data_IF_538631795148
#
_entry.id   IF_538631795148
#
_cell.length_a   1.000
_cell.length_b   1.000
_cell.length_c   1.000
_cell.angle_alpha   90.00
_cell.angle_beta   90.00
_cell.angle_gamma   90.00
#
_symmetry.space_group_name_H-M   'P 1'
#
loop_
_entity.id
_entity.type
_entity.pdbx_description
1 polymer ?
#
# COMPACT_ATOMS: atom_id res chain seq x y z
N UNK A 1 14.06 -35.57 -8.34
CA UNK A 1 14.04 -34.22 -8.82
C UNK A 1 12.73 -33.25 -8.31
N UNK A 2 12.78 -32.31 -7.46
CA UNK A 2 11.80 -32.00 -6.72
C UNK A 2 10.13 -31.26 -7.46
N UNK A 3 9.27 -31.53 -7.62
CA UNK A 3 8.34 -31.11 -8.38
C UNK A 3 7.65 -30.12 -7.46
N UNK A 4 8.76 -29.51 -6.49
CA UNK A 4 7.15 -28.62 -5.72
C UNK A 4 7.90 -27.36 -5.80
N UNK A 5 8.86 -27.02 -6.70
CA UNK A 5 9.39 -25.34 -7.14
C UNK A 5 8.14 -24.44 -8.01
N UNK A 6 7.12 -25.28 -8.90
CA UNK A 6 6.41 -25.17 -9.59
C UNK A 6 4.96 -24.83 -9.46
N UNK A 7 4.55 -25.11 -8.29
CA UNK A 7 3.01 -25.18 -7.33
C UNK A 7 3.33 -23.47 -6.79
N UNK A 8 2.19 -23.25 -7.20
CA UNK A 8 1.34 -22.01 -6.54
C UNK A 8 1.64 -22.25 -5.10
N UNK A 9 2.70 -21.19 -3.85
CA UNK A 9 2.90 -21.58 -2.44
C UNK A 9 1.09 -20.93 -1.90
N UNK A 10 1.23 -21.20 -1.17
CA UNK A 10 -0.19 -20.53 -0.08
C UNK A 10 0.11 -19.26 0.17
N UNK A 11 -0.97 -18.40 0.32
CA UNK A 11 -0.50 -16.85 0.26
C UNK A 11 -0.10 -16.92 1.58
N UNK A 12 0.42 -15.85 2.45
CA UNK A 12 1.18 -15.52 3.34
C UNK A 12 -0.04 -15.47 4.48
N UNK A 13 -0.06 -15.45 5.77
CA UNK A 13 -1.01 -14.79 6.84
C UNK A 13 -1.88 -13.36 6.52
N UNK A 14 -2.81 -13.14 6.72
CA UNK A 14 -3.49 -11.53 6.55
C UNK A 14 -3.37 -11.19 8.12
N UNK A 15 -2.53 -10.26 7.77
CA UNK A 15 -1.86 -9.02 8.68
C UNK A 15 -2.93 -8.48 9.44
N UNK A 16 -2.84 -8.82 11.20
CA UNK A 16 -3.78 -8.21 12.06
C UNK A 16 -3.84 -6.53 11.74
N UNK A 17 -5.27 -5.93 11.73
CA UNK A 17 -4.70 -4.48 11.67
C UNK A 17 -4.46 -3.90 12.50
N UNK A 18 -3.77 -2.98 12.64
CA UNK A 18 -3.12 -1.61 13.81
C UNK A 18 -3.20 -0.26 12.80
N UNK A 19 -4.06 0.18 13.54
CA UNK A 19 -4.48 1.69 12.70
C UNK A 19 -3.01 2.55 12.54
N UNK A 20 -2.49 3.47 11.81
CA UNK A 20 -1.46 3.54 11.54
C UNK A 20 -1.43 5.21 11.71
N UNK A 21 -1.09 5.26 13.24
CA UNK A 21 -0.98 6.52 14.43
C UNK A 21 0.26 7.39 13.96
N UNK A 22 -0.37 8.69 13.90
CA UNK A 22 0.99 10.01 14.14
C UNK A 22 0.67 10.86 14.49
N UNK A 23 1.47 11.50 15.09
CA UNK A 23 1.41 12.71 15.94
C UNK A 23 1.87 13.84 15.05
N UNK A 24 0.83 14.42 14.25
CA UNK A 24 1.31 15.58 13.31
C UNK A 24 2.32 16.69 14.55
N UNK A 25 3.06 17.56 14.11
CA UNK A 25 3.79 18.51 14.33
C UNK A 25 4.42 20.02 13.09
N UNK A 26 4.19 20.53 13.70
CA UNK A 26 4.83 21.72 13.01
C UNK A 26 6.16 22.03 12.73
N UNK A 27 6.12 21.90 11.28
CA UNK A 27 7.59 22.04 10.88
C UNK A 27 8.43 23.38 11.26
N UNK A 28 9.50 22.98 11.71
CA UNK A 28 10.57 24.05 12.19
C UNK A 28 11.21 24.84 10.92
N UNK A 29 11.20 24.04 9.60
CA UNK A 29 11.85 24.41 8.49
C UNK A 29 11.72 25.58 7.83
N UNK A 30 9.89 25.12 7.74
CA UNK A 30 9.21 25.86 6.80
C UNK A 30 7.88 26.27 7.52
N UNK A 31 7.91 27.07 8.61
CA UNK A 31 6.51 27.55 8.97
C UNK A 31 5.33 27.77 8.49
N UNK A 32 4.43 27.12 9.17
CA UNK A 32 3.07 26.85 8.80
C UNK A 32 2.80 25.35 7.91
N UNK A 33 3.86 24.99 7.46
CA UNK A 33 3.95 23.17 7.09
C UNK A 33 3.65 22.36 8.69
N UNK A 34 2.81 21.70 7.81
CA UNK A 34 2.61 20.14 9.55
C UNK A 34 2.89 19.12 8.87
N UNK A 35 4.11 18.23 9.64
CA UNK A 35 4.72 16.98 9.47
C UNK A 35 4.61 16.14 9.71
N UNK A 36 4.85 14.71 9.83
CA UNK A 36 4.51 13.90 10.77
C UNK A 36 6.09 12.60 10.36
N UNK A 37 5.99 11.86 11.38
CA UNK A 37 6.92 10.92 11.82
C UNK A 37 6.55 9.30 11.66
N UNK A 38 7.06 8.64 11.15
CA UNK A 38 6.75 6.97 11.04
C UNK A 38 8.19 6.37 11.65
N UNK A 39 8.01 6.12 13.09
CA UNK A 39 9.28 5.31 13.47
C UNK A 39 10.22 6.83 13.20
N UNK A 40 11.77 7.17 12.48
CA UNK A 40 12.62 7.66 12.18
C UNK A 40 12.36 8.23 10.69
N UNK A 41 11.08 8.01 9.94
CA UNK A 41 10.62 8.23 8.49
C UNK A 41 10.15 9.65 8.79
N UNK A 42 10.67 10.63 8.23
CA UNK A 42 9.99 11.86 7.88
C UNK A 42 8.62 11.56 6.72
N UNK A 43 7.74 12.19 7.09
CA UNK A 43 6.11 12.48 6.26
C UNK A 43 5.47 13.51 6.22
N UNK A 44 5.34 13.89 4.89
CA UNK A 44 4.48 14.63 4.51
C UNK A 44 2.94 14.63 4.27
N UNK A 45 2.20 15.51 4.96
CA UNK A 45 0.89 15.44 4.38
C UNK A 45 0.66 15.56 2.92
N UNK A 46 -0.45 15.23 1.95
CA UNK A 46 -1.12 15.63 0.63
C UNK A 46 -1.08 16.98 0.68
N UNK A 47 -0.64 17.71 -0.16
CA UNK A 47 -0.65 18.56 -0.85
C UNK A 47 -2.68 19.24 -1.19
N UNK A 48 -3.02 20.35 -1.06
CA UNK A 48 -4.78 20.30 -1.29
C UNK A 48 -5.59 19.55 -0.32
N UNK A 49 -5.31 18.56 0.64
CA UNK A 49 -5.64 18.10 1.18
C UNK A 49 -5.94 18.75 2.94
N UNK A 50 -7.09 18.90 3.50
CA UNK A 50 -7.16 19.89 5.11
C UNK A 50 -5.82 18.97 5.82
N UNK A 51 -5.25 19.82 6.46
CA UNK A 51 -4.16 19.93 6.92
C UNK A 51 -4.58 19.32 8.38
N UNK A 52 -4.11 18.14 9.12
CA UNK A 52 -4.43 17.76 10.42
C UNK A 52 -3.96 18.84 11.34
N UNK A 53 -4.70 18.87 12.80
CA UNK A 53 -4.17 19.52 14.29
C UNK A 53 -2.78 19.36 14.18
N UNK A 54 -1.65 19.95 14.92
CA UNK A 54 -0.86 19.67 15.32
C UNK A 54 -0.74 19.39 16.68
N UNK A 55 -0.21 17.85 17.22
CA UNK A 55 0.21 17.55 18.58
C UNK A 55 -1.25 16.64 18.64
N UNK A 56 -2.34 16.31 17.93
CA UNK A 56 -3.27 15.47 17.98
C UNK A 56 -3.26 14.43 17.05
N UNK A 57 -2.61 13.40 17.96
CA UNK A 57 -2.88 11.75 17.53
C UNK A 57 -4.37 11.23 16.49
N UNK A 58 -3.56 11.48 15.11
CA UNK A 58 -4.87 10.63 14.00
C UNK A 58 -4.01 9.86 13.36
N UNK A 59 -5.31 8.43 12.60
CA UNK A 59 -4.64 7.72 11.86
C UNK A 59 -4.58 8.51 10.37
N UNK A 60 -3.53 7.52 9.80
CA UNK A 60 -3.15 7.99 8.55
C UNK A 60 -3.08 6.77 7.62
N UNK A 61 -3.22 7.17 5.92
CA UNK A 61 -2.97 6.23 5.43
C UNK A 61 -1.73 6.62 4.75
N UNK A 62 -0.60 5.44 3.77
CA UNK A 62 0.62 5.91 3.24
C UNK A 62 0.11 5.92 1.45
N UNK A 63 0.17 6.92 0.73
CA UNK A 63 -0.19 7.32 -0.22
C UNK A 63 1.09 7.10 -1.00
N UNK A 64 2.57 7.41 -1.19
CA UNK A 64 3.97 7.08 -2.00
C UNK A 64 4.69 7.57 -1.15
N UNK A 65 6.16 7.02 -1.61
CA UNK A 65 7.15 7.44 -1.31
C UNK A 65 7.70 8.76 -2.31
N UNK A 66 8.55 9.59 -1.28
CA UNK A 66 9.29 10.67 -1.87
C UNK A 66 10.93 10.12 -2.24
N UNK A 67 11.48 9.74 -3.21
CA UNK A 67 12.59 9.45 -3.08
C UNK A 67 13.91 10.49 -3.12
N UNK A 68 15.04 10.00 -2.76
CA UNK A 68 16.05 11.00 -3.10
C UNK A 68 16.25 11.15 -4.49
N UNK A 69 16.83 12.32 -4.81
CA UNK A 69 17.88 12.23 -5.78
C UNK A 69 19.18 12.52 -6.05
N UNK A 70 20.54 11.88 -6.58
CA UNK A 70 21.71 11.90 -6.92
C UNK A 70 22.46 13.56 -7.31
N UNK A 71 23.66 13.96 -7.14
CA UNK A 71 24.02 15.05 -7.65
C UNK A 71 23.64 15.06 -9.30
N UNK A 72 23.68 13.81 -9.90
CA UNK A 72 23.09 14.10 -11.38
C UNK A 72 21.39 13.98 -11.72
N UNK A 73 20.80 14.29 -10.74
CA UNK A 73 19.39 14.18 -10.74
C UNK A 73 18.68 13.01 -10.49
N UNK A 74 19.00 11.93 -10.86
CA UNK A 74 18.27 10.58 -10.69
C UNK A 74 17.65 10.15 -9.49
N UNK A 75 16.74 9.43 -9.50
CA UNK A 75 15.97 9.35 -8.10
C UNK A 75 16.74 7.94 -7.77
N UNK A 76 16.79 8.14 -6.52
CA UNK A 76 17.01 7.00 -6.19
C UNK A 76 16.30 5.90 -4.98
N UNK A 77 15.96 4.85 -5.55
CA UNK A 77 14.65 4.26 -5.44
C UNK A 77 15.27 3.13 -3.87
N UNK A 78 16.64 3.06 -3.48
CA UNK A 78 17.00 2.74 -2.29
C UNK A 78 16.93 3.18 -0.98
N UNK A 79 16.82 4.83 -1.57
CA UNK A 79 16.35 5.97 -0.25
C UNK A 79 15.44 6.94 -0.56
N UNK A 80 14.25 6.06 0.42
CA UNK A 80 13.10 6.74 0.87
C UNK A 80 13.21 8.52 1.56
N UNK A 81 13.27 9.52 0.75
CA UNK A 81 13.70 10.65 1.37
C UNK A 81 12.21 11.41 2.10
N UNK A 82 11.03 10.86 1.86
CA UNK A 82 9.77 10.89 3.05
C UNK A 82 8.61 10.03 2.07
N UNK A 83 7.83 10.08 3.08
CA UNK A 83 6.43 9.01 2.68
C UNK A 83 5.36 10.42 2.42
N UNK A 84 4.65 10.16 1.70
CA UNK A 84 2.77 11.25 2.17
C UNK A 84 2.22 10.22 2.24
N UNK A 85 1.24 11.37 3.39
CA UNK A 85 0.23 10.76 3.79
C UNK A 85 -1.21 11.68 3.80
N UNK A 86 -1.83 10.68 4.11
CA UNK A 86 -3.89 11.55 4.53
C UNK A 86 -4.10 10.79 5.52
N UNK A 87 -4.57 11.78 5.85
CA UNK A 87 -5.62 11.57 7.34
C UNK A 87 -6.65 10.50 6.43
N UNK A 88 -7.08 9.26 7.56
CA UNK A 88 -8.36 8.59 7.09
C UNK A 88 -9.36 9.16 8.04
N UNK A 89 -10.80 8.89 7.43
CA UNK A 89 -11.91 9.91 7.37
C UNK A 89 -13.11 8.96 6.87
N UNK A 90 -14.23 9.13 7.27
CA UNK A 90 -15.00 8.54 6.87
C UNK A 90 -15.39 7.96 5.31
N UNK A 91 -15.00 9.02 4.40
CA UNK A 91 -14.68 9.11 2.94
C UNK A 91 -14.08 7.75 2.54
N UNK A 92 -13.23 7.07 3.49
CA UNK A 92 -11.95 5.88 2.95
C UNK A 92 -12.62 4.84 3.67
N UNK A 93 -12.58 3.35 3.12
CA UNK A 93 -12.80 2.32 3.43
C UNK A 93 -12.07 1.21 3.45
N UNK A 94 -11.66 0.47 4.96
CA UNK A 94 -10.47 -0.44 4.75
C UNK A 94 -10.96 -1.73 4.04
N UNK A 95 -9.75 -1.93 3.31
CA UNK A 95 -10.38 -3.68 2.43
C UNK A 95 -9.45 -4.39 2.84
N UNK A 96 -9.64 -5.74 2.70
CA UNK A 96 -8.76 -6.70 2.90
C UNK A 96 -8.62 -7.38 1.81
N UNK A 97 -7.59 -7.38 1.01
CA UNK A 97 -7.40 -7.99 -0.26
C UNK A 97 -5.94 -9.65 0.02
N UNK A 98 -6.29 -10.59 -0.90
CA UNK A 98 -5.19 -11.52 -1.20
C UNK A 98 -3.97 -11.12 -1.54
N UNK A 99 -3.38 -10.14 -2.01
CA UNK A 99 -2.20 -9.68 -2.46
C UNK A 99 -2.13 -9.43 -4.07
N UNK A 100 -1.17 -8.48 -4.55
CA UNK A 100 -1.27 -7.84 -5.52
C UNK A 100 -0.52 -8.90 -6.30
N UNK A 101 -1.25 -9.38 -7.59
CA UNK A 101 -0.47 -10.14 -8.29
C UNK A 101 0.01 -9.29 -9.95
N UNK A 102 1.40 -9.51 -10.32
CA UNK A 102 1.04 -9.10 -11.81
C UNK A 102 1.69 -10.81 -12.56
N UNK A 103 0.10 -10.79 -13.49
CA UNK A 103 -0.43 -12.08 -14.15
C UNK A 103 -0.61 -12.11 -15.21
N UNK A 104 0.08 -12.51 -16.17
CA UNK A 104 -0.89 -13.28 -17.61
C UNK A 104 -0.20 -11.70 -18.83
N UNK A 105 -0.74 -12.13 -19.89
CA UNK A 105 -0.81 -11.69 -20.76
C UNK A 105 -0.86 -9.88 -21.18
N UNK A 106 -1.51 -9.79 -20.10
CA UNK A 106 -2.16 -7.87 -20.05
C UNK A 106 -0.96 -7.13 -19.28
N UNK A 107 -0.18 -7.90 -18.97
CA UNK A 107 0.54 -6.67 -17.73
C UNK A 107 0.69 -6.02 -17.04
N UNK A 108 -0.86 -6.41 -16.05
CA UNK A 108 -1.95 -5.92 -15.11
C UNK A 108 -1.63 -5.89 -13.68
N UNK A 109 -1.31 -5.21 -12.93
CA UNK A 109 -1.20 -5.79 -11.39
C UNK A 109 -2.38 -5.51 -10.49
N UNK A 110 -3.23 -6.82 -10.39
CA UNK A 110 -4.49 -6.75 -9.57
C UNK A 110 -4.59 -7.30 -8.87
N UNK A 111 -5.31 -7.34 -7.34
CA UNK A 111 -5.80 -7.64 -6.19
C UNK A 111 -7.05 -8.05 -6.13
N UNK A 112 -7.70 -9.15 -5.43
CA UNK A 112 -8.91 -9.63 -4.90
C UNK A 112 -9.20 -9.16 -3.78
N UNK A 113 -10.73 -8.36 -3.90
CA UNK A 113 -10.64 -8.18 -2.10
C UNK A 113 -11.54 -9.30 -1.39
N UNK A 114 -11.21 -9.88 -0.06
CA UNK A 114 -11.41 -10.68 0.44
C UNK A 114 -12.64 -10.37 2.03
N UNK A 115 -12.17 -9.09 1.99
CA UNK A 115 -13.41 -8.31 3.03
C UNK A 115 -13.18 -6.79 3.32
N UNK A 116 -14.49 -6.34 3.97
CA UNK A 116 -15.39 -6.83 4.46
C UNK A 116 -16.23 -7.83 3.87
N UNK A 117 -16.75 -8.81 4.46
CA UNK A 117 -17.79 -9.98 3.28
C UNK A 117 -19.06 -8.98 2.87
N UNK A 118 -19.51 -8.82 4.19
CA UNK A 118 -20.92 -7.73 3.98
C UNK A 118 -20.42 -6.89 3.01
N UNK A 119 -19.86 -6.03 2.49
CA UNK A 119 -19.60 -4.85 1.23
C UNK A 119 -19.18 -6.16 0.08
N UNK A 120 -18.80 -6.81 -0.09
CA UNK A 120 -18.42 -7.70 -1.28
C UNK A 120 -19.54 -9.05 -1.82
N UNK A 121 -20.63 -9.57 -0.88
CA UNK A 121 -21.13 -10.29 -1.67
C UNK A 121 -22.70 -10.07 -1.38
N UNK A 122 -22.90 -8.62 -0.82
CA UNK A 122 -24.27 -7.91 -1.30
C UNK A 122 -24.72 -7.74 -2.82
N UNK A 123 -23.73 -7.95 -3.92
CA UNK A 123 -24.06 -7.23 -4.77
C UNK A 123 -23.79 -8.47 -6.27
N UNK A 124 -23.92 -9.91 -5.91
CA UNK A 124 -24.30 -10.88 -6.64
C UNK A 124 -23.47 -10.43 -8.33
N UNK A 125 -22.85 -9.70 -8.66
CA UNK A 125 -22.34 -9.32 -9.80
C UNK A 125 -20.87 -10.00 -10.24
N UNK A 126 -21.47 -10.33 -11.76
CA UNK A 126 -20.57 -11.19 -12.45
C UNK A 126 -18.95 -10.30 -13.30
N UNK A 127 -18.74 -9.55 -12.13
CA UNK A 127 -17.09 -8.89 -12.69
C UNK A 127 -16.50 -8.41 -11.00
N UNK A 128 -15.65 -9.15 -10.47
CA UNK A 128 -15.67 -9.25 -9.25
C UNK A 128 -15.14 -8.01 -8.45
N UNK A 129 -14.71 -8.23 -7.25
CA UNK A 129 -14.27 -7.29 -6.79
C UNK A 129 -12.68 -6.71 -6.72
N UNK A 130 -12.19 -6.52 -7.69
CA UNK A 130 -10.95 -6.45 -8.17
C UNK A 130 -10.03 -4.54 -7.64
N UNK A 131 -9.20 -5.06 -6.72
CA UNK A 131 -8.34 -3.98 -7.17
C UNK A 131 -6.96 -3.51 -7.64
N UNK A 132 -6.72 -2.11 -7.81
CA UNK A 132 -5.62 -1.63 -9.20
C UNK A 132 -4.72 -0.83 -7.53
N UNK A 133 -3.38 -1.33 -8.07
CA UNK A 133 -2.76 -0.28 -7.50
C UNK A 133 -2.99 1.44 -7.73
N UNK A 134 -3.14 1.66 -6.81
CA UNK A 134 -3.38 3.81 -6.94
C UNK A 134 -2.34 4.41 -6.92
N UNK A 135 -1.87 5.43 -6.39
CA UNK A 135 -0.63 6.13 -6.22
C UNK A 135 0.66 5.19 -5.61
N UNK A 136 -0.07 3.96 -4.79
CA UNK A 136 0.68 3.60 -3.90
C UNK A 136 1.73 2.70 -4.58
N UNK A 137 2.72 2.71 -4.54
CA UNK A 137 3.72 1.68 -4.64
C UNK A 137 4.14 0.53 -4.41
N UNK A 138 2.59 0.06 -4.34
CA UNK A 138 2.41 -1.42 -3.24
C UNK A 138 3.04 -2.60 -4.03
N UNK A 139 3.58 -3.59 -3.20
CA UNK A 139 4.28 -4.60 -3.23
C UNK A 139 3.00 -5.74 -4.14
N UNK A 140 3.72 -5.52 -5.19
CA UNK A 140 3.18 -7.25 -5.74
C UNK A 140 4.34 -8.48 -6.38
N UNK A 141 3.70 -9.48 -6.30
CA UNK A 141 4.24 -10.91 -6.85
C UNK A 141 4.54 -10.82 -8.59
N UNK A 142 5.27 -10.55 -8.90
CA UNK A 142 5.69 -10.92 -10.16
C UNK A 142 5.38 -12.18 -10.53
N UNK A 143 4.51 -12.67 -11.30
CA UNK A 143 4.51 -14.20 -11.56
C UNK A 143 3.66 -13.97 -12.86
N UNK A 144 4.11 -13.52 -13.79
CA UNK A 144 3.93 -13.24 -15.28
C UNK A 144 4.19 -14.06 -15.71
N UNK A 145 5.82 -15.06 -15.19
CA UNK A 145 6.15 -16.04 -16.32
C UNK A 145 6.74 -17.37 -15.16
N UNK A 146 6.14 -17.30 -14.20
CA UNK A 146 6.03 -18.77 -13.09
C UNK A 146 5.53 -19.94 -13.65
N UNK A 147 6.19 -20.74 -13.57
CA UNK A 147 5.56 -21.98 -14.07
C UNK A 147 5.84 -22.25 -15.51
N UNK A 148 5.85 -20.77 -16.66
CA UNK A 148 6.32 -21.03 -17.88
C UNK A 148 7.79 -21.50 -18.60
N UNK A 149 8.28 -21.13 -19.98
CA UNK A 149 8.95 -21.80 -20.60
C UNK A 149 10.12 -21.41 -19.66
N UNK A 150 10.05 -20.25 -18.84
CA UNK A 150 11.56 -20.14 -18.31
C UNK A 150 11.64 -20.73 -16.80
N UNK A 151 10.40 -21.47 -15.97
CA UNK A 151 10.80 -22.27 -15.18
C UNK A 151 10.74 -21.25 -14.11
N UNK A 152 10.64 -20.22 -13.77
CA UNK A 152 10.84 -19.12 -12.65
C UNK A 152 9.94 -19.43 -11.23
N UNK A 153 10.00 -19.84 -10.18
CA UNK A 153 9.19 -19.97 -9.23
C UNK A 153 7.93 -18.70 -8.85
N UNK A 154 7.30 -19.68 -8.49
CA UNK A 154 5.53 -18.99 -7.72
C UNK A 154 6.76 -17.86 -6.80
N UNK A 155 6.22 -16.46 -6.84
CA UNK A 155 6.15 -15.73 -5.59
C UNK A 155 4.76 -15.53 -4.75
N UNK A 156 4.94 -16.23 -3.48
CA UNK A 156 3.73 -16.18 -2.50
C UNK A 156 3.53 -14.53 -2.52
N UNK A 157 1.65 -15.00 -3.05
CA UNK A 157 1.00 -13.80 -2.42
C UNK A 157 1.27 -12.89 -0.95
N UNK A 158 0.53 -11.53 -0.93
CA UNK A 158 1.02 -10.57 0.53
C UNK A 158 -0.42 -10.73 0.40
N UNK A 159 -1.48 -11.09 1.15
CA UNK A 159 -2.59 -10.36 1.91
C UNK A 159 -2.43 -9.07 2.79
N UNK A 160 -3.24 -8.46 2.47
CA UNK A 160 -2.85 -6.77 3.49
C UNK A 160 -4.15 -5.66 2.90
N UNK A 161 -4.23 -4.94 3.85
CA UNK A 161 -5.57 -3.90 4.09
C UNK A 161 -4.78 -2.54 3.08
N UNK A 162 -5.55 -2.06 2.73
CA UNK A 162 -5.99 -1.11 1.72
C UNK A 162 -6.78 0.31 1.86
N UNK A 163 -6.62 1.08 1.91
CA UNK A 163 -7.84 1.92 1.85
C UNK A 163 -8.14 2.54 0.29
N UNK A 164 -9.42 2.39 0.41
CA UNK A 164 -10.58 2.77 -1.15
C UNK A 164 -11.50 3.75 -0.53
N UNK A 165 -11.99 4.46 -1.90
CA UNK A 165 -12.91 5.58 -1.82
C UNK A 165 -13.94 4.77 -1.46
N UNK A 166 -14.54 4.92 0.05
CA UNK A 166 -16.05 4.59 0.43
C UNK A 166 -17.47 4.95 -1.04
N UNK A 167 -17.36 6.55 -1.13
CA UNK A 167 -18.23 6.91 -2.34
C UNK A 167 -17.69 5.51 -3.85
N UNK A 168 -16.85 5.03 -4.50
CA UNK A 168 -16.59 4.27 -5.26
C UNK A 168 -16.87 2.66 -5.12
N UNK A 169 -16.51 2.39 -3.41
CA UNK A 169 -16.75 1.10 -3.45
C UNK A 169 -18.46 1.10 -3.14
N UNK A 170 -19.31 1.54 -2.53
CA UNK A 170 -20.80 2.24 -2.51
C UNK A 170 -20.99 2.40 -3.54
N UNK A 171 -20.68 3.01 -5.08
CA UNK A 171 -20.77 2.98 -6.53
C UNK A 171 -21.06 2.03 -7.05
N UNK A 172 -20.24 1.19 -6.56
CA UNK A 172 -20.07 -0.36 -7.74
C UNK A 172 -18.60 -0.34 -9.02
N UNK A 173 -17.82 0.76 -8.38
CA UNK A 173 -16.73 1.40 -9.38
C UNK A 173 -15.85 0.63 -9.49
N UNK A 174 -15.90 -0.80 -10.40
CA UNK A 174 -14.97 -1.24 -10.54
C UNK A 174 -13.90 -1.35 -11.21
N UNK A 175 -12.69 -1.70 -11.93
CA UNK A 175 -11.68 -2.01 -10.61
C UNK A 175 -11.43 -0.63 -9.61
N UNK A 176 -11.56 -1.09 -8.64
CA UNK A 176 -11.19 0.11 -7.17
C UNK A 176 -9.40 0.31 -7.09
N UNK A 177 -9.46 1.39 -7.01
CA UNK A 177 -7.85 2.10 -7.06
C UNK A 177 -7.75 2.11 -5.63
N UNK A 178 -6.40 1.40 -5.40
CA UNK A 178 -5.73 1.97 -3.89
C UNK A 178 -5.65 3.48 -3.98
N UNK A 179 -6.63 4.00 -2.58
CA UNK A 179 -5.82 5.34 -1.99
C UNK A 179 -4.67 5.47 -1.09
N UNK A 180 -4.68 4.42 -0.65
CA UNK A 180 -3.47 4.58 0.62
C UNK A 180 -3.29 2.93 0.97
N UNK A 181 -1.87 2.94 1.67
CA UNK A 181 -1.47 1.68 2.39
C UNK A 181 -1.95 1.54 3.62
N UNK A 182 -1.97 0.67 4.39
CA UNK A 182 -2.22 0.82 5.79
C UNK A 182 -0.91 0.45 6.76
N UNK A 183 -0.35 -0.22 5.95
CA UNK A 183 1.49 -0.75 6.34
C UNK A 183 2.59 -0.08 5.48
N UNK A 184 3.43 0.07 6.69
CA UNK A 184 4.53 0.31 5.37
C UNK A 184 5.16 -0.55 4.71
N UNK A 185 5.06 -1.81 5.30
CA UNK A 185 5.47 -3.30 5.29
C UNK A 185 5.19 -3.51 3.57
N UNK A 186 3.33 -3.31 3.55
CA UNK A 186 2.68 -3.57 1.99
C UNK A 186 3.16 -3.00 0.94
N UNK A 187 4.40 -1.88 1.12
CA UNK A 187 5.07 -1.02 0.19
C UNK A 187 6.38 -1.69 -0.14
N UNK A 188 6.62 -1.39 -2.10
CA UNK A 188 7.73 -1.88 -2.33
C UNK A 188 9.24 -1.09 -1.58
N UNK A 189 9.00 0.04 -1.22
CA UNK A 189 9.43 1.05 -0.82
C UNK A 189 10.31 0.65 0.85
N UNK A 190 9.50 -0.24 1.51
CA UNK A 190 9.64 -1.06 2.80
C UNK A 190 11.04 -1.16 3.43
N UNK A 191 11.57 -1.39 2.81
CA UNK A 191 12.95 -1.98 3.04
C UNK A 191 14.17 -0.37 3.16
N UNK A 192 13.44 0.45 2.55
CA UNK A 192 13.99 1.83 2.46
C UNK A 192 13.85 2.78 3.15
N UNK A 193 12.61 2.76 4.21
CA UNK A 193 12.18 3.20 5.13
C UNK A 193 12.77 3.54 6.07
N UNK A 194 12.92 4.24 6.73
CA UNK A 194 14.31 4.87 8.40
C UNK A 194 13.27 4.06 9.25
N UNK A 195 13.13 3.28 9.83
CA UNK A 195 12.43 2.80 11.32
C UNK A 195 13.32 2.76 12.56
N UNK A 196 12.82 3.05 13.74
CA UNK A 196 13.39 2.66 15.11
C UNK A 196 14.31 1.66 15.00
N UNK A 197 15.49 1.26 15.41
CA UNK A 197 16.24 0.22 15.72
C UNK A 197 15.59 -0.55 16.36
N UNK A 198 15.23 -1.70 16.14
CA UNK A 198 14.55 -2.44 17.36
C UNK A 198 16.15 -3.41 18.09
N UNK A 199 15.63 -2.86 19.46
CA UNK A 199 16.70 -3.30 20.40
C UNK A 199 17.15 -4.86 20.14
N UNK A 200 18.48 -4.84 20.07
CA UNK A 200 18.96 -6.10 19.30
C UNK A 200 19.01 -7.07 20.79
#
# INVERSE_FOLDING_TARGET
MTEGHFKRPAPLPMPAYEPLIVTPVASKKRPGNVIAFIGRQMCFFEKEKPQPAVDVPIEVMILCPIYGRNAEGVIEHHRVFALVLRVVTEEWTLIEHDGFECAGSMCSTTARMTGPKHLIETRGSRIGPWLTPGRSQIFEADNVNAGSTWRQPYVALRPGKAWVSTKKLTGGDFPLRVEGLARVEDGMYAHAVKKDEVPA
#
